data_IF_987159775598
#
_entry.id   IF_987159775598
#
_cell.length_a   1.000
_cell.length_b   1.000
_cell.length_c   1.000
_cell.angle_alpha   90.00
_cell.angle_beta   90.00
_cell.angle_gamma   90.00
#
_symmetry.space_group_name_H-M   'P 1'
#
loop_
_entity.id
_entity.type
_entity.pdbx_description
1 polymer ?
#
# COMPACT_ATOMS: atom_id res chain seq x y z
N UNK A 1 -2.06 18.45 12.90
CA UNK A 1 -1.90 18.93 10.98
C UNK A 1 -3.31 19.41 11.06
N UNK A 2 -4.40 18.49 11.14
CA UNK A 2 -6.09 19.00 10.91
C UNK A 2 -6.26 20.67 11.21
N UNK A 3 -6.28 20.87 12.66
CA UNK A 3 -5.97 22.54 12.69
C UNK A 3 -5.67 23.53 11.59
N UNK A 4 -4.17 22.96 11.28
CA UNK A 4 -3.50 23.89 10.93
C UNK A 4 -4.39 24.38 8.97
N UNK A 5 -4.88 23.24 8.57
CA UNK A 5 -5.55 23.23 7.36
C UNK A 5 -6.80 23.74 7.78
N UNK A 6 -7.44 24.10 8.79
CA UNK A 6 -8.85 24.54 9.24
C UNK A 6 -8.85 25.95 9.57
N UNK A 7 -7.64 26.26 9.25
CA UNK A 7 -7.76 28.32 9.14
C UNK A 7 -7.26 28.89 8.07
N UNK A 8 -7.55 27.71 6.87
CA UNK A 8 -7.36 28.12 5.06
C UNK A 8 -9.05 28.41 4.65
N UNK A 9 -9.23 29.54 4.14
CA UNK A 9 -10.57 29.76 3.29
C UNK A 9 -10.75 28.63 2.79
N UNK A 10 -12.28 27.92 2.62
CA UNK A 10 -12.67 26.44 2.17
C UNK A 10 -12.83 26.76 0.84
N UNK A 11 -12.60 27.87 0.24
CA UNK A 11 -12.60 28.27 -1.29
C UNK A 11 -11.09 28.13 -2.07
N UNK A 12 -10.35 28.53 -1.17
CA UNK A 12 -8.73 28.56 -1.46
C UNK A 12 -8.62 27.41 -1.43
N UNK A 13 -8.89 26.47 -0.43
CA UNK A 13 -8.70 25.23 -0.21
C UNK A 13 -8.82 23.98 -1.00
N UNK A 14 -10.21 24.26 -1.62
CA UNK A 14 -10.95 23.38 -2.78
C UNK A 14 -9.78 23.63 -4.00
N UNK A 15 -9.76 25.20 -4.14
CA UNK A 15 -8.71 25.19 -5.41
C UNK A 15 -7.46 24.60 -5.63
N UNK A 16 -6.34 24.91 -4.22
CA UNK A 16 -5.62 23.96 -4.01
C UNK A 16 -5.60 22.68 -4.68
N UNK A 17 -6.27 21.93 -3.68
CA UNK A 17 -6.64 20.73 -4.15
C UNK A 17 -6.97 19.95 -5.41
N UNK A 18 -7.61 21.30 -6.17
CA UNK A 18 -7.80 20.84 -7.60
C UNK A 18 -6.87 21.17 -8.55
N UNK A 19 -6.14 22.28 -7.86
CA UNK A 19 -4.80 22.42 -8.90
C UNK A 19 -3.76 21.40 -8.71
N UNK A 20 -3.40 20.33 -7.92
CA UNK A 20 -2.52 19.18 -7.38
C UNK A 20 -3.53 17.90 -7.37
N UNK A 21 -4.59 17.82 -8.06
CA UNK A 21 -5.40 16.71 -8.35
C UNK A 21 -5.19 16.81 -10.24
N UNK A 22 -5.55 18.11 -10.53
CA UNK A 22 -4.95 18.16 -12.21
C UNK A 22 -3.63 18.27 -12.20
N UNK A 23 -2.60 18.18 -11.50
CA UNK A 23 -1.00 17.81 -11.83
C UNK A 23 -0.80 16.09 -12.14
N UNK A 24 -1.43 15.61 -10.70
CA UNK A 24 -1.56 14.59 -10.40
C UNK A 24 -2.28 13.87 -12.07
N UNK A 25 -3.02 13.80 -12.21
CA UNK A 25 -4.13 13.51 -13.53
C UNK A 25 -3.06 13.61 -14.76
N UNK A 26 -2.65 14.73 -15.02
CA UNK A 26 -2.11 14.91 -16.44
C UNK A 26 -0.43 14.09 -16.18
N UNK A 27 -0.22 13.64 -15.05
CA UNK A 27 1.16 12.79 -14.95
C UNK A 27 0.32 11.79 -14.67
N UNK A 28 -0.56 11.05 -15.07
CA UNK A 28 -1.36 9.49 -15.58
C UNK A 28 -1.45 8.94 -14.63
N UNK A 29 -1.75 9.98 -13.26
CA UNK A 29 -1.94 8.51 -12.51
C UNK A 29 -3.28 7.92 -12.55
N UNK A 30 -4.51 8.18 -12.95
CA UNK A 30 -5.63 7.30 -12.97
C UNK A 30 -5.78 6.62 -14.28
N UNK A 31 -4.49 6.47 -14.98
CA UNK A 31 -4.39 5.60 -16.27
C UNK A 31 -3.53 4.63 -15.37
N UNK A 32 -2.60 5.10 -14.09
CA UNK A 32 -1.22 4.03 -14.06
C UNK A 32 -1.93 2.91 -13.07
N UNK A 33 -3.21 4.00 -12.12
CA UNK A 33 -4.02 2.84 -11.47
C UNK A 33 -4.50 1.61 -12.27
N UNK A 34 -5.18 1.76 -12.99
CA UNK A 34 -6.39 1.11 -13.73
C UNK A 34 -5.38 0.21 -14.83
N UNK A 35 -4.25 0.55 -15.32
CA UNK A 35 -3.49 -0.81 -15.74
C UNK A 35 -2.70 -1.51 -15.45
N UNK A 36 -2.27 -1.37 -13.68
CA UNK A 36 -1.68 -1.92 -12.68
C UNK A 36 -2.46 -2.97 -12.38
N UNK A 37 -4.07 -2.79 -11.85
CA UNK A 37 -4.73 -3.36 -11.26
C UNK A 37 -4.65 -4.83 -11.83
N UNK A 38 -4.88 -5.20 -13.12
CA UNK A 38 -4.48 -6.38 -13.33
C UNK A 38 -3.07 -7.37 -13.39
N UNK A 39 -2.04 -6.62 -13.50
CA UNK A 39 -0.66 -6.68 -12.75
C UNK A 39 -0.86 -7.60 -11.08
N UNK A 40 -1.38 -6.84 -10.44
CA UNK A 40 -1.60 -7.17 -9.06
C UNK A 40 -2.41 -8.36 -9.05
N UNK A 41 -3.67 -7.93 -9.97
CA UNK A 41 -4.50 -9.69 -9.93
C UNK A 41 -3.52 -10.72 -10.45
N UNK A 42 -3.21 -10.59 -11.58
CA UNK A 42 -1.91 -11.82 -11.97
C UNK A 42 -0.98 -12.50 -10.42
N UNK A 43 -0.87 -11.39 -9.80
CA UNK A 43 0.22 -11.30 -8.79
C UNK A 43 0.08 -12.83 -7.66
N UNK A 44 -1.58 -12.84 -7.48
CA UNK A 44 -2.08 -14.14 -6.83
C UNK A 44 -1.99 -14.87 -7.18
N UNK A 45 -2.10 -14.78 -8.76
CA UNK A 45 -2.69 -16.48 -9.12
C UNK A 45 -0.95 -16.83 -9.67
N UNK A 46 -0.08 -15.97 -9.20
CA UNK A 46 1.73 -16.93 -9.40
C UNK A 46 1.91 -18.45 -8.98
N UNK A 47 2.97 -18.54 -9.22
CA UNK A 47 3.04 -20.45 -8.54
C UNK A 47 3.66 -19.99 -7.03
N UNK A 48 4.52 -18.99 -6.44
CA UNK A 48 4.91 -18.51 -5.52
C UNK A 48 3.56 -17.86 -4.67
N UNK A 49 3.06 -17.12 -5.19
CA UNK A 49 2.53 -16.81 -4.06
C UNK A 49 0.56 -18.02 -4.10
N UNK A 50 0.37 -18.75 -5.00
CA UNK A 50 -0.20 -19.79 -4.77
C UNK A 50 0.52 -20.48 -3.25
N UNK A 51 1.58 -21.05 -3.35
CA UNK A 51 2.40 -21.82 -2.31
C UNK A 51 2.79 -21.15 -1.27
N UNK A 52 2.94 -19.62 -1.33
CA UNK A 52 3.20 -18.69 0.13
C UNK A 52 0.86 -19.24 0.76
N UNK A 53 0.36 -18.77 -0.10
CA UNK A 53 -1.66 -18.55 0.78
C UNK A 53 -1.68 -20.23 1.10
N UNK A 54 -1.31 -21.40 0.64
CA UNK A 54 -1.21 -22.36 1.41
C UNK A 54 -0.71 -22.22 3.32
N UNK A 55 0.25 -21.94 3.00
CA UNK A 55 0.73 -21.37 4.56
C UNK A 55 -0.08 -20.70 5.42
N UNK A 56 -1.15 -19.65 4.56
CA UNK A 56 -2.04 -19.49 5.62
C UNK A 56 -3.18 -20.74 5.88
N UNK A 57 -3.20 -21.33 5.24
CA UNK A 57 -4.12 -22.53 5.72
C UNK A 57 -3.80 -23.65 6.70
N UNK A 58 -2.33 -23.71 6.58
CA UNK A 58 -1.69 -24.94 7.13
C UNK A 58 -0.92 -24.37 8.75
N UNK A 59 -0.68 -23.04 8.61
CA UNK A 59 0.27 -22.73 9.78
C UNK A 59 -0.22 -21.49 10.23
N UNK A 60 -2.11 -20.61 9.60
CA UNK A 60 -2.69 -19.55 10.08
C UNK A 60 -1.69 -18.63 9.73
N UNK A 61 -2.43 -17.29 9.79
CA UNK A 61 -2.12 -15.90 9.01
C UNK A 61 -1.05 -15.58 9.91
N UNK A 62 -1.19 -15.81 11.44
CA UNK A 62 0.41 -14.99 11.88
C UNK A 62 1.36 -15.71 11.82
N UNK A 63 1.54 -16.70 11.99
CA UNK A 63 2.73 -17.34 12.32
C UNK A 63 3.10 -17.67 10.22
N UNK A 64 2.78 -17.70 9.34
CA UNK A 64 3.33 -17.30 8.41
C UNK A 64 3.40 -15.95 7.66
N UNK A 65 3.17 -14.99 7.96
CA UNK A 65 3.46 -13.69 8.28
C UNK A 65 4.84 -13.54 8.71
N UNK A 66 5.28 -14.38 10.47
CA UNK A 66 6.30 -13.99 10.78
C UNK A 66 7.55 -14.95 10.02
N UNK A 67 7.31 -16.00 9.29
CA UNK A 67 7.89 -16.68 8.87
C UNK A 67 8.78 -16.08 7.98
N UNK A 68 7.96 -15.12 6.99
CA UNK A 68 8.05 -14.32 5.41
C UNK A 68 8.95 -12.88 6.34
N UNK A 69 8.28 -12.54 6.96
CA UNK A 69 9.07 -11.07 7.28
C UNK A 69 10.46 -11.48 8.13
N UNK A 70 10.60 -12.87 8.77
CA UNK A 70 12.22 -13.15 9.58
C UNK A 70 13.39 -13.60 8.60
N UNK A 71 12.85 -13.21 7.63
CA UNK A 71 13.61 -13.82 6.60
C UNK A 71 14.45 -12.25 6.40
N UNK A 72 13.91 -11.22 6.54
CA UNK A 72 13.96 -9.62 6.32
C UNK A 72 14.56 -9.10 7.84
N UNK A 73 13.94 -9.83 9.14
CA UNK A 73 14.56 -8.84 10.38
C UNK A 73 13.68 -7.83 10.66
N UNK A 74 12.32 -7.71 9.99
CA UNK A 74 11.33 -6.44 9.77
C UNK A 74 10.28 -6.83 11.06
N UNK A 75 9.40 -5.67 11.22
CA UNK A 75 8.52 -6.00 11.91
C UNK A 75 8.32 -6.58 13.17
N UNK A 76 7.62 -7.68 13.25
CA UNK A 76 7.39 -8.44 14.64
C UNK A 76 8.22 -9.26 15.01
N UNK A 77 9.38 -9.53 13.89
CA UNK A 77 10.90 -10.17 13.74
C UNK A 77 11.90 -9.48 14.00
N UNK A 78 11.50 -8.07 13.86
CA UNK A 78 12.41 -6.96 14.21
C UNK A 78 13.87 -7.45 15.59
N UNK A 79 15.02 -7.71 15.66
CA UNK A 79 15.84 -7.46 16.55
C UNK A 79 16.00 -6.44 16.86
N UNK A 80 14.77 -5.96 17.76
CA UNK A 80 15.42 -4.42 18.91
C UNK A 80 16.34 -4.70 19.70
N UNK A 81 17.55 -4.43 19.65
CA UNK A 81 18.71 -4.06 20.33
C UNK A 81 18.48 -2.89 20.16
N UNK A 82 18.14 -2.37 21.83
CA UNK A 82 18.39 -0.85 22.27
C UNK A 82 19.27 -0.26 22.34
#
# INVERSE_FOLDING_TARGET
MAERIAKVPADLLALNKRAAHRAMDVMGIRAGIRATAEIQALGFHQKSSMEYMQSFVTKGVTAALSERDAAFGDYREENKEI
#
